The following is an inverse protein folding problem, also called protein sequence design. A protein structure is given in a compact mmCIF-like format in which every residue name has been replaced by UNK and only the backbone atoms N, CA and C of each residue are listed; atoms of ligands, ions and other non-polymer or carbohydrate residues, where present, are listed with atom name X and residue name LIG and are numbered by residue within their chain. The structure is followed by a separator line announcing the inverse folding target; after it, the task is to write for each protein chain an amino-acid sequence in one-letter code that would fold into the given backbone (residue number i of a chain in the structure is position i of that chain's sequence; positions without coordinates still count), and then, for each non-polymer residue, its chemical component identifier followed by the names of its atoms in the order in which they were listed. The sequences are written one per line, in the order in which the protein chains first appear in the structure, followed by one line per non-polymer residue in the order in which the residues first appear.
data_IF_438606331138
#
_entry.id   IF_438606331138
#
_cell.length_a   1.000
_cell.length_b   1.000
_cell.length_c   1.000
_cell.angle_alpha   90.00
_cell.angle_beta   90.00
_cell.angle_gamma   90.00
#
_symmetry.space_group_name_H-M   'P 1'
#
loop_
_entity.id
_entity.type
_entity.pdbx_description
1 polymer ?
#
# COMPACT_ATOMS: atom_id res chain seq x y z
N UNK A 1 -35.00 21.19 9.75
CA UNK A 1 -33.71 21.36 10.15
C UNK A 1 -33.15 19.89 9.24
N UNK A 2 -31.53 20.38 8.34
CA UNK A 2 -31.19 19.21 7.79
C UNK A 2 -31.07 17.73 9.17
N UNK A 3 -30.94 16.59 8.28
CA UNK A 3 -30.83 15.28 9.13
C UNK A 3 -29.65 15.28 9.79
N UNK A 4 -29.70 15.06 11.41
CA UNK A 4 -28.49 15.40 12.06
C UNK A 4 -27.99 14.07 11.55
N UNK A 5 -26.10 14.36 11.47
CA UNK A 5 -25.41 13.09 11.23
C UNK A 5 -25.21 11.87 12.39
N UNK A 6 -25.46 11.12 12.44
CA UNK A 6 -25.41 10.39 13.20
C UNK A 6 -24.42 9.48 13.42
N UNK A 7 -23.68 9.56 12.64
CA UNK A 7 -22.39 8.97 12.38
C UNK A 7 -21.30 9.78 11.70
N UNK A 8 -20.03 10.25 12.10
CA UNK A 8 -19.22 10.83 11.42
C UNK A 8 -18.31 10.13 10.03
N UNK A 9 -18.25 11.48 9.03
CA UNK A 9 -17.78 10.45 7.75
C UNK A 9 -16.18 9.52 7.99
N UNK A 10 -15.30 10.08 9.51
CA UNK A 10 -14.47 8.39 9.63
C UNK A 10 -14.86 7.51 10.21
N UNK A 11 -16.20 7.40 10.76
CA UNK A 11 -16.36 6.18 11.70
C UNK A 11 -17.11 5.95 10.26
N UNK A 12 -18.00 6.46 9.57
CA UNK A 12 -18.39 5.44 8.14
C UNK A 12 -16.97 5.06 7.21
N UNK A 13 -15.67 5.44 7.20
CA UNK A 13 -15.00 4.94 6.40
C UNK A 13 -14.33 3.71 7.19
N UNK A 14 -14.70 4.06 8.74
CA UNK A 14 -13.26 2.63 9.48
C UNK A 14 -14.23 1.61 9.40
N UNK A 15 -16.12 1.63 9.67
CA UNK A 15 -16.50 0.47 9.35
C UNK A 15 -16.84 -0.15 8.03
N UNK A 16 -16.60 0.42 6.84
CA UNK A 16 -16.24 0.19 5.77
C UNK A 16 -14.66 -0.44 5.69
N UNK A 17 -14.07 -0.23 5.96
CA UNK A 17 -12.50 -0.44 5.88
C UNK A 17 -12.25 -2.25 6.56
N UNK A 18 -12.78 -2.21 7.34
CA UNK A 18 -13.06 -3.28 8.32
C UNK A 18 -13.62 -4.67 7.86
N UNK A 19 -14.54 -3.68 6.93
CA UNK A 19 -15.24 -4.98 5.52
C UNK A 19 -14.06 -5.24 4.47
N UNK A 20 -13.47 -3.96 4.03
CA UNK A 20 -12.72 -4.42 3.00
C UNK A 20 -11.51 -5.42 3.37
N UNK A 21 -11.02 -5.06 4.67
CA UNK A 21 -9.93 -5.99 5.26
C UNK A 21 -10.35 -7.52 5.34
N UNK A 22 -11.24 -7.67 5.50
CA UNK A 22 -11.90 -9.10 5.69
C UNK A 22 -11.89 -9.69 4.29
N UNK A 23 -12.93 -9.07 3.54
CA UNK A 23 -13.44 -9.55 2.38
C UNK A 23 -13.30 -8.81 1.34
N UNK A 24 -12.77 -7.68 1.30
CA UNK A 24 -11.92 -6.92 -0.26
C UNK A 24 -13.34 -5.91 -0.39
N UNK A 25 -12.57 -4.14 -0.78
CA UNK A 25 -12.99 -3.44 -1.16
C UNK A 25 -13.86 -3.76 -2.33
N UNK A 26 -14.01 -4.52 -3.49
CA UNK A 26 -15.43 -5.02 -3.58
C UNK A 26 -16.56 -5.47 -3.17
N UNK A 27 -16.11 -5.62 -1.89
CA UNK A 27 -17.70 -6.31 -1.00
C UNK A 27 -18.46 -5.15 0.02
N UNK A 28 -17.90 -4.25 -0.30
CA UNK A 28 -17.99 -2.85 0.38
C UNK A 28 -19.41 -2.30 -0.43
N UNK A 29 -20.53 -2.64 0.63
CA UNK A 29 -21.65 -1.80 0.07
C UNK A 29 -22.32 -1.11 0.91
N UNK A 30 -23.63 -0.08 0.70
CA UNK A 30 -23.87 0.65 1.73
C UNK A 30 -24.73 -0.13 2.60
N UNK A 31 -25.37 -0.86 2.40
CA UNK A 31 -26.12 -2.01 3.25
C UNK A 31 -24.71 -2.64 4.20
N UNK A 32 -24.19 -3.40 3.93
CA UNK A 32 -23.35 -3.89 4.87
C UNK A 32 -22.60 -3.11 5.76
N UNK A 33 -22.01 -1.74 5.10
CA UNK A 33 -22.06 -0.83 6.34
C UNK A 33 -22.76 -0.68 7.26
N UNK A 34 -24.10 -0.02 6.83
CA UNK A 34 -25.30 0.10 7.89
C UNK A 34 -25.33 -0.81 8.68
N UNK A 35 -25.57 -1.98 8.41
CA UNK A 35 -25.32 -3.01 9.29
C UNK A 35 -24.55 -3.30 10.20
N UNK A 36 -23.28 -3.48 9.63
CA UNK A 36 -22.29 -2.91 10.70
C UNK A 36 -21.85 -1.86 11.77
N UNK A 37 -22.79 -1.03 11.72
CA UNK A 37 -22.86 0.60 12.30
C UNK A 37 -24.17 0.05 13.05
N UNK A 38 -24.82 -1.11 13.05
CA UNK A 38 -26.35 -1.24 13.64
C UNK A 38 -27.24 0.05 13.47
N UNK A 39 -27.21 0.29 11.95
CA UNK A 39 -27.95 1.57 11.55
C UNK A 39 -28.50 1.26 10.41
N UNK A 40 -29.80 1.79 9.86
CA UNK A 40 -30.21 2.07 8.66
C UNK A 40 -29.55 2.53 7.17
N UNK A 41 -29.53 2.42 6.16
CA UNK A 41 -28.74 3.36 5.11
C UNK A 41 -28.30 4.55 5.49
N UNK A 42 -29.48 5.36 5.81
CA UNK A 42 -29.84 6.81 5.25
C UNK A 42 -28.94 7.29 6.06
N UNK A 43 -27.83 7.34 7.04
CA UNK A 43 -26.62 7.88 7.49
C UNK A 43 -25.95 8.26 6.94
N UNK A 44 -25.56 6.78 6.37
CA UNK A 44 -24.48 6.84 5.13
C UNK A 44 -24.68 7.76 4.09
N UNK A 45 -25.59 7.91 3.50
CA UNK A 45 -26.10 9.23 2.91
C UNK A 45 -26.47 10.36 2.32
N UNK A 46 -26.40 10.43 4.22
CA UNK A 46 -26.12 12.14 4.60
C UNK A 46 -24.77 12.18 4.38
N UNK A 47 -23.67 11.67 4.04
CA UNK A 47 -22.09 11.81 4.29
C UNK A 47 -21.30 11.30 2.88
N UNK A 48 -22.10 10.33 1.99
CA UNK A 48 -21.70 10.23 0.42
C UNK A 48 -22.88 10.16 -0.39
N UNK A 49 -22.25 10.14 -1.40
CA UNK A 49 -23.21 9.94 -2.40
C UNK A 49 -23.84 8.74 -3.40
N UNK A 50 -22.84 7.86 -3.00
CA UNK A 50 -22.86 7.07 -3.41
C UNK A 50 -21.51 6.16 -2.77
N UNK A 51 -21.40 4.83 -3.08
CA UNK A 51 -20.80 4.00 -2.57
C UNK A 51 -19.24 3.88 -2.93
N UNK A 52 -19.19 4.38 -4.27
CA UNK A 52 -17.68 4.51 -5.15
C UNK A 52 -16.91 6.18 -4.34
N UNK A 53 -17.66 7.19 -3.59
CA UNK A 53 -16.87 7.82 -3.07
C UNK A 53 -16.98 7.43 -1.70
N UNK A 54 -17.68 6.21 -0.93
CA UNK A 54 -16.78 5.49 0.34
C UNK A 54 -15.88 4.74 -0.01
N UNK A 55 -16.10 4.34 -1.29
CA UNK A 55 -14.72 3.22 -1.68
C UNK A 55 -13.07 4.03 -1.71
N UNK A 56 -13.43 5.16 -2.14
CA UNK A 56 -12.08 6.06 -2.78
C UNK A 56 -11.69 6.84 -1.11
N UNK A 57 -12.87 7.19 -0.14
CA UNK A 57 -12.09 7.70 1.22
C UNK A 57 -11.61 6.50 1.79
N UNK A 58 -11.71 5.23 1.83
CA UNK A 58 -11.78 3.87 2.75
C UNK A 58 -9.77 3.55 1.76
N UNK A 59 -10.02 4.11 -0.06
CA UNK A 59 -8.49 4.00 -0.33
C UNK A 59 -7.75 4.54 0.56
N UNK A 60 -8.36 5.80 0.50
CA UNK A 60 -7.16 7.05 1.13
C UNK A 60 -6.63 6.41 2.68
N UNK A 61 -7.34 5.88 2.97
CA UNK A 61 -7.17 6.09 4.72
C UNK A 61 -6.22 4.45 4.29
N UNK A 62 -6.77 3.41 3.52
CA UNK A 62 -5.02 2.63 3.46
C UNK A 62 -3.96 3.22 3.17
N UNK A 63 -3.91 4.44 2.22
CA UNK A 63 -2.50 4.88 1.87
C UNK A 63 -2.07 5.09 2.69
N UNK A 64 -2.51 6.09 4.08
CA UNK A 64 -2.25 6.73 5.02
C UNK A 64 -1.52 5.51 6.04
N UNK A 65 -2.64 4.52 6.09
CA UNK A 65 -2.20 3.40 6.90
C UNK A 65 -0.83 2.68 6.43
N UNK A 66 -0.80 2.79 5.22
CA UNK A 66 0.95 2.35 4.58
C UNK A 66 2.00 3.42 4.81
N UNK A 67 1.75 4.84 4.57
CA UNK A 67 2.53 5.98 4.87
C UNK A 67 3.04 6.14 6.40
N UNK A 68 1.74 5.11 7.13
CA UNK A 68 2.30 5.45 8.91
C UNK A 68 3.33 4.36 9.31
N UNK A 69 3.11 2.80 8.15
CA UNK A 69 4.01 1.94 8.46
C UNK A 69 5.22 2.14 8.24
N UNK A 70 5.78 2.64 7.22
CA UNK A 70 6.80 3.44 6.66
C UNK A 70 7.37 3.98 7.59
N UNK A 71 7.09 5.20 8.40
CA UNK A 71 7.22 5.83 8.86
C UNK A 71 7.63 4.96 11.18
N UNK A 72 6.95 4.20 10.53
CA UNK A 72 7.08 3.61 12.00
C UNK A 72 8.44 2.86 11.87
N UNK A 73 9.39 2.46 10.56
CA UNK A 73 10.49 2.10 10.38
C UNK A 73 11.30 2.76 10.88
N UNK A 74 12.56 2.56 11.46
CA UNK A 74 13.77 2.91 12.14
C UNK A 74 14.93 2.04 11.90
N UNK A 75 14.70 1.51 10.56
CA UNK A 75 16.21 0.44 10.31
C UNK A 75 17.64 1.78 9.82
N UNK A 76 17.45 3.03 9.29
CA UNK A 76 18.18 3.77 9.37
C UNK A 76 18.69 4.41 7.91
N UNK A 77 17.65 3.62 7.13
CA UNK A 77 17.86 3.74 5.39
C UNK A 77 15.97 3.82 5.14
N UNK A 78 16.03 4.72 4.50
CA UNK A 78 14.64 4.69 4.39
C UNK A 78 14.25 3.94 3.20
N UNK A 79 15.20 3.87 2.37
CA UNK A 79 14.40 2.66 0.82
C UNK A 79 14.33 1.51 1.67
N UNK A 80 15.07 0.74 2.54
CA UNK A 80 14.78 -0.21 3.27
C UNK A 80 13.67 -0.26 4.02
N UNK A 81 13.57 0.65 4.22
CA UNK A 81 11.90 0.65 5.28
C UNK A 81 11.16 0.70 4.72
N UNK A 82 11.06 1.34 3.68
CA UNK A 82 10.10 1.48 2.42
C UNK A 82 9.66 -0.17 2.40
N UNK A 83 10.99 -0.51 1.90
CA UNK A 83 10.39 -1.74 1.33
C UNK A 83 9.91 -2.95 2.71
N UNK A 84 9.95 -2.95 3.74
CA UNK A 84 10.16 -3.58 4.83
C UNK A 84 8.10 -3.21 4.98
N UNK A 85 8.05 -2.28 5.27
CA UNK A 85 6.76 -1.47 5.19
C UNK A 85 6.13 -2.44 4.41
N UNK A 86 5.75 -2.30 2.87
CA UNK A 86 5.70 -2.87 1.79
C UNK A 86 5.11 -4.34 2.05
N UNK A 87 6.40 -5.41 2.83
CA UNK A 87 6.05 -6.63 2.87
C UNK A 87 5.17 -7.14 3.83
N UNK A 88 5.67 -5.88 5.21
CA UNK A 88 4.37 -5.58 6.46
C UNK A 88 3.13 -5.64 5.80
N UNK A 89 2.70 -4.42 5.35
CA UNK A 89 1.37 -4.38 4.61
C UNK A 89 0.61 -5.38 3.56
N UNK A 90 1.46 -5.92 2.44
CA UNK A 90 0.88 -7.50 1.93
C UNK A 90 0.90 -8.83 3.38
N UNK A 91 0.91 -8.86 4.12
CA UNK A 91 1.00 -9.48 5.00
C UNK A 91 -0.23 -9.34 5.79
N UNK A 92 -0.10 -8.04 6.72
CA UNK A 92 -1.14 -7.68 7.34
C UNK A 92 -2.83 -7.20 6.74
N UNK A 93 -2.33 -7.12 5.49
CA UNK A 93 -3.94 -6.75 4.65
C UNK A 93 -3.93 -7.31 3.22
N UNK A 94 -3.55 -8.65 3.55
CA UNK A 94 -3.49 -9.33 2.02
C UNK A 94 -4.70 -9.30 1.04
N UNK A 95 -5.94 -9.73 2.13
CA UNK A 95 -7.03 -9.22 1.15
C UNK A 95 -7.01 -7.79 0.08
N UNK A 96 -7.19 -6.70 0.81
CA UNK A 96 -6.81 -5.84 0.22
C UNK A 96 -5.76 -5.70 -0.56
N UNK A 97 -4.16 -6.16 -0.36
CA UNK A 97 -3.18 -6.09 -0.88
C UNK A 97 -3.81 -6.91 -2.29
N UNK A 98 -4.21 -8.19 -2.54
CA UNK A 98 -4.55 -9.18 -3.90
C UNK A 98 -5.22 -7.97 -4.51
N UNK A 99 -6.26 -7.54 -3.76
CA UNK A 99 -7.01 -7.15 -4.99
C UNK A 99 -6.96 -5.95 -5.10
N UNK A 100 -5.57 -4.79 -4.85
CA UNK A 100 -5.29 -4.10 -5.29
C UNK A 100 -4.41 -4.22 -6.50
N UNK A 101 -3.67 -4.97 -6.15
CA UNK A 101 -3.13 -5.95 -7.52
C UNK A 101 -3.25 -6.70 -8.85
N UNK A 102 -4.69 -7.59 -8.70
CA UNK A 102 -5.20 -8.35 -9.67
C UNK A 102 -5.83 -7.76 -10.30
N UNK A 103 -6.64 -6.67 -9.74
CA UNK A 103 -7.63 -5.63 -10.53
C UNK A 103 -7.23 -4.82 -11.22
N UNK A 104 -7.25 -4.05 -12.48
CA UNK A 104 -7.13 -3.13 -12.82
C UNK A 104 -7.81 -1.98 -12.22
N UNK A 105 -7.74 -1.84 -11.09
CA UNK A 105 -7.50 -0.81 -10.21
C UNK A 105 -7.92 0.53 -10.46
N UNK A 106 -9.00 1.12 -10.78
CA UNK A 106 -9.36 2.78 -11.26
C UNK A 106 -9.27 3.29 -10.25
N UNK A 107 -8.98 2.93 -9.02
CA UNK A 107 -8.57 3.52 -7.72
C UNK A 107 -7.81 3.88 -7.67
N UNK A 108 -6.60 3.12 -8.27
CA UNK A 108 -4.99 3.32 -8.07
C UNK A 108 -4.38 3.74 -8.81
N UNK A 109 -5.33 4.20 -10.21
CA UNK A 109 -4.47 5.54 -11.61
C UNK A 109 -3.68 6.13 -11.23
N UNK A 110 -4.83 7.03 -11.00
CA UNK A 110 -3.87 8.97 -10.43
C UNK A 110 -3.23 8.86 -9.12
N UNK A 111 -3.68 7.51 -8.23
CA UNK A 111 -2.88 7.99 -6.98
C UNK A 111 -1.21 6.71 -6.59
N UNK A 112 -1.07 5.61 -7.95
CA UNK A 112 0.28 5.69 -8.26
C UNK A 112 1.30 6.39 -8.80
N UNK A 113 0.90 7.28 -9.44
CA UNK A 113 1.59 8.47 -9.94
C UNK A 113 1.89 9.15 -8.72
N UNK A 114 0.83 9.55 -7.94
CA UNK A 114 1.26 10.48 -6.74
C UNK A 114 1.91 9.91 -5.41
N UNK A 115 1.67 8.39 -5.11
CA UNK A 115 2.79 7.68 -4.10
C UNK A 115 3.86 7.36 -4.81
N UNK A 116 3.92 6.98 -6.08
CA UNK A 116 5.36 7.13 -6.49
C UNK A 116 6.43 8.07 -6.57
N UNK A 117 6.21 9.47 -7.01
CA UNK A 117 6.47 10.60 -6.66
C UNK A 117 6.84 11.20 -4.74
N UNK A 118 6.25 10.67 -3.65
CA UNK A 118 6.10 10.64 -2.60
C UNK A 118 7.04 9.79 -1.90
N UNK A 119 7.07 8.66 -2.76
CA UNK A 119 7.94 7.71 -2.37
C UNK A 119 9.94 7.90 -2.88
N UNK A 120 9.14 8.46 -4.06
CA UNK A 120 10.92 8.97 -4.40
C UNK A 120 11.44 10.03 -3.95
N UNK A 121 10.41 11.10 -3.39
CA UNK A 121 10.89 11.94 -2.49
C UNK A 121 11.52 11.54 -0.72
N UNK A 122 10.88 10.92 -0.78
CA UNK A 122 11.67 9.71 0.61
C UNK A 122 12.68 9.18 0.09
N UNK A 123 13.06 8.29 -0.48
CA UNK A 123 13.88 7.23 -1.49
C UNK A 123 15.63 8.59 -1.42
N UNK A 124 15.35 9.74 -1.42
CA UNK A 124 16.55 10.82 -2.03
C UNK A 124 17.04 11.17 -0.01
N UNK A 125 16.41 10.67 0.80
CA UNK A 125 16.93 10.87 2.29
C UNK A 125 18.12 9.27 2.18
N UNK A 126 17.46 8.15 1.49
CA UNK A 126 19.15 7.59 1.68
C UNK A 126 19.93 7.48 1.10
N UNK A 127 20.94 7.38 1.84
CA UNK A 127 22.21 7.67 1.71
C UNK A 127 22.89 6.31 0.65
N UNK A 128 22.39 5.57 0.28
CA UNK A 128 22.91 4.08 -0.53
C UNK A 128 22.35 4.79 -1.76
N UNK A 129 21.50 5.60 -1.93
CA UNK A 129 20.96 6.27 -3.83
C UNK A 129 21.34 8.06 -3.63
N UNK A 130 22.29 8.07 -2.81
CA UNK A 130 22.48 9.24 -3.09
C UNK A 130 23.34 9.31 -4.83
N UNK A 131 23.13 10.75 -5.29
CA UNK A 131 23.44 10.80 -6.87
C UNK A 131 22.91 10.28 -7.49
N UNK A 132 21.63 9.42 -7.66
CA UNK A 132 20.40 9.18 -8.41
C UNK A 132 19.51 10.42 -8.97
N UNK A 133 18.89 10.55 -10.71
CA UNK A 133 18.18 11.52 -10.44
C UNK A 133 16.81 11.02 -10.29
N UNK A 134 15.45 11.80 -10.05
CA UNK A 134 14.24 11.24 -10.32
C UNK A 134 13.54 10.25 -11.42
N UNK A 135 13.95 10.02 -12.33
CA UNK A 135 13.91 9.33 -13.45
C UNK A 135 14.74 7.71 -12.85
N UNK A 136 15.96 7.87 -12.19
CA UNK A 136 16.60 6.60 -11.93
C UNK A 136 16.01 6.10 -10.60
N UNK A 137 15.77 6.73 -9.78
CA UNK A 137 15.22 6.64 -8.83
C UNK A 137 13.47 5.93 -8.93
N UNK A 138 12.54 6.39 -9.79
CA UNK A 138 11.84 5.79 -9.78
C UNK A 138 11.91 4.42 -10.95
N UNK A 139 12.93 4.64 -11.55
CA UNK A 139 13.30 3.30 -11.70
C UNK A 139 13.79 1.80 -11.26
N UNK A 140 14.67 2.03 -10.10
CA UNK A 140 15.09 1.54 -9.20
C UNK A 140 13.33 1.32 -8.33
N UNK A 141 12.80 2.36 -8.04
CA UNK A 141 11.69 1.96 -7.29
C UNK A 141 10.88 0.77 -7.87
N UNK A 142 10.68 1.03 -9.64
CA UNK A 142 9.56 0.11 -10.15
C UNK A 142 9.81 -1.71 -10.33
N UNK A 143 11.71 -1.30 -10.30
CA UNK A 143 12.50 -2.71 -10.25
C UNK A 143 11.81 -3.20 -8.62
N UNK A 144 11.99 -2.68 -8.00
CA UNK A 144 11.68 -3.18 -6.35
C UNK A 144 10.14 -3.64 -6.29
N UNK A 145 9.27 -2.72 -6.74
CA UNK A 145 8.09 -2.98 -6.19
C UNK A 145 7.32 -4.48 -7.15
N UNK A 146 8.17 -4.56 -8.47
CA UNK A 146 7.63 -5.36 -9.40
C UNK A 146 8.05 -6.90 -8.42
N UNK A 147 9.03 -7.08 -8.27
CA UNK A 147 10.04 -7.99 -7.00
C UNK A 147 9.22 -7.89 -5.92
N UNK A 148 8.87 -7.44 -5.51
CA UNK A 148 8.11 -7.24 -3.99
C UNK A 148 6.09 -7.87 -4.15
N UNK A 149 5.94 -7.10 -5.14
CA UNK A 149 4.88 -7.98 -5.86
C UNK A 149 4.68 -8.97 -6.01
N UNK A 150 5.75 -10.05 -6.72
CA UNK A 150 6.12 -11.69 -6.99
C UNK A 150 6.33 -11.62 -5.32
N UNK A 151 7.47 -11.36 -5.33
CA UNK A 151 7.51 -11.96 -3.66
C UNK A 151 6.59 -12.16 -2.49
N UNK A 152 5.93 -10.99 -2.65
CA UNK A 152 4.23 -10.95 -1.69
C UNK A 152 3.32 -12.28 -1.91
N UNK A 153 3.17 -12.57 -3.35
CA UNK A 153 2.36 -13.14 -4.02
C UNK A 153 2.80 -14.97 -3.70
N UNK A 154 4.30 -15.36 -3.67
CA UNK A 154 5.14 -16.04 -4.17
C UNK A 154 4.89 -16.68 -1.77
N UNK A 155 5.29 -16.10 -1.27
CA UNK A 155 4.50 -15.40 0.75
C UNK A 155 2.87 -16.29 0.80
N UNK A 156 2.40 -15.25 0.23
CA UNK A 156 1.16 -15.49 0.28
C UNK A 156 0.76 -16.83 -0.11
N UNK A 157 1.09 -17.65 -1.02
CA UNK A 157 0.53 -18.92 -1.51
C UNK A 157 1.44 -19.91 -1.15
N UNK A 158 2.72 -19.92 -0.18
CA UNK A 158 3.28 -20.89 0.37
C UNK A 158 4.01 -21.15 -0.31
N UNK A 159 4.17 -20.93 -1.54
CA UNK A 159 5.17 -21.50 -2.99
C UNK A 159 6.50 -21.15 -2.45
N UNK A 160 7.14 -20.61 -1.45
CA UNK A 160 8.91 -20.73 -1.38
C UNK A 160 8.83 -21.52 -0.24
N UNK A 161 10.45 -21.84 -0.15
CA UNK A 161 11.12 -23.08 0.61
C UNK A 161 10.30 -23.11 1.85
N UNK A 162 10.54 -24.43 2.72
CA UNK A 162 9.74 -24.49 4.17
C UNK A 162 10.57 -23.74 5.11
N UNK A 163 11.77 -23.87 4.91
CA UNK A 163 12.84 -23.17 5.95
C UNK A 163 13.33 -21.38 5.33
N UNK A 164 12.04 -21.00 4.70
CA UNK A 164 11.88 -19.38 4.46
C UNK A 164 11.01 -18.78 5.33
N UNK A 165 11.87 -18.38 6.48
CA UNK A 165 11.11 -17.46 7.33
C UNK A 165 10.89 -15.86 7.12
N UNK A 166 10.31 -15.12 7.44
CA UNK A 166 10.15 -13.61 7.43
C UNK A 166 11.47 -13.02 7.50
N UNK A 167 12.47 -13.60 8.43
CA UNK A 167 14.14 -12.67 8.60
C UNK A 167 14.34 -13.26 7.03
N UNK A 168 14.62 -14.36 6.27
CA UNK A 168 15.21 -14.37 5.52
C UNK A 168 14.16 -13.80 3.94
N UNK A 169 13.38 -13.57 3.95
CA UNK A 169 12.19 -12.59 2.80
C UNK A 169 12.87 -11.25 3.65
N UNK A 170 13.38 -10.60 4.58
CA UNK A 170 13.67 -9.27 4.60
C UNK A 170 15.24 -9.63 3.81
N UNK A 171 16.04 -10.52 4.35
CA UNK A 171 17.50 -10.89 4.22
C UNK A 171 17.20 -10.84 2.22
N UNK A 172 16.58 -11.47 1.78
CA UNK A 172 16.54 -11.16 0.25
C UNK A 172 15.71 -10.13 -0.36
N UNK A 173 15.40 -9.76 0.34
CA UNK A 173 14.67 -7.79 -0.20
C UNK A 173 15.85 -6.89 -0.19
N UNK A 174 16.85 -6.77 1.55
CA UNK A 174 18.19 -5.97 1.17
C UNK A 174 18.91 -6.62 0.33
N UNK A 175 19.32 -7.88 -0.15
CA UNK A 175 20.26 -8.58 -1.52
C UNK A 175 19.68 -7.84 -2.66
N UNK A 176 18.79 -8.40 -3.29
CA UNK A 176 18.05 -7.86 -3.78
C UNK A 176 18.19 -6.31 -4.36
N UNK A 177 17.52 -5.17 -3.19
CA UNK A 177 17.75 -3.84 -3.38
C UNK A 177 19.67 -3.68 -3.82
N UNK A 178 20.19 -4.06 -3.07
CA UNK A 178 21.75 -3.56 -3.17
C UNK A 178 22.68 -4.24 -4.67
N UNK A 179 21.87 -5.20 -5.50
CA UNK A 179 21.88 -5.86 -6.54
C UNK A 179 21.58 -4.92 -7.64
N UNK A 180 20.09 -4.72 -7.22
CA UNK A 180 19.41 -3.64 -8.52
C UNK A 180 20.31 -1.60 -7.84
N UNK A 181 20.38 -1.49 -7.45
CA UNK A 181 21.49 -0.59 -6.86
C UNK A 181 22.52 -0.26 -6.93
N UNK A 182 23.42 -1.58 -7.35
CA UNK A 182 24.87 -1.36 -7.73
C UNK A 182 25.09 -1.27 -9.57
N UNK A 183 23.88 -2.42 -9.31
CA UNK A 183 23.81 -2.27 -10.77
C UNK A 183 23.54 -1.18 -11.81
N UNK A 184 22.55 0.08 -10.83
CA UNK A 184 22.35 1.07 -11.21
C UNK A 184 23.26 2.11 -11.48
N UNK A 185 24.24 1.93 -10.32
CA UNK A 185 25.50 2.84 -10.52
C UNK A 185 26.48 2.84 -11.19
N UNK A 186 26.74 0.83 -11.93
CA UNK A 186 27.42 0.62 -13.04
C UNK A 186 26.80 1.50 -14.36
N UNK A 187 25.73 0.93 -14.01
CA UNK A 187 25.15 1.60 -15.84
C UNK A 187 25.58 3.11 -16.35
N UNK A 188 25.07 3.68 -14.78
CA UNK A 188 25.23 5.53 -14.66
C UNK A 188 26.63 5.72 -15.02
N UNK A 189 27.85 5.20 -14.65
CA UNK A 189 29.22 5.32 -14.73
C UNK A 189 29.71 5.16 -16.36
N UNK A 190 29.20 3.96 -16.50
CA UNK A 190 29.52 4.17 -18.00
C UNK A 190 28.55 4.69 -18.77
N UNK A 191 28.31 5.77 -18.85
CA UNK A 191 27.65 6.56 -19.76
C UNK A 191 28.15 8.30 -19.38
#
# INVERSE_FOLDING_TARGET
MPPKKKFSKEQIVDAAFEIARVEGLSKITIRKVADKLGSSIAPIYVNFNDVEELINDVVKKMITINQQMILEQNSGDTFRDIGIASLRFASEYSVLFNELMMKQNEYLKDYNQEIGNDLVSMMKESVTLEGFTDEELMNILLKMRIFQGGLSIMVANGLLPKDFTNDKVVELLDSTAEDVIVAARLRKNSK
#
